data_IF_703043798005
#
_entry.id   IF_703043798005
#
_cell.length_a   1.000
_cell.length_b   1.000
_cell.length_c   1.000
_cell.angle_alpha   90.00
_cell.angle_beta   90.00
_cell.angle_gamma   90.00
#
_symmetry.space_group_name_H-M   'P 1'
#
loop_
_entity.id
_entity.type
_entity.pdbx_description
1 polymer ?
2 non-polymer ?
3 water ?
#
# COMPACT_ATOMS: atom_id res chain seq x y z
N UNK A 2 -14.13 13.10 3.83
CA UNK A 2 -13.27 12.29 2.97
C UNK A 2 -13.61 10.80 3.16
N UNK A 3 -14.05 10.09 2.09
CA UNK A 3 -14.35 8.66 2.24
C UNK A 3 -13.22 7.76 2.73
N UNK A 4 -11.97 8.03 2.31
CA UNK A 4 -10.78 7.26 2.68
C UNK A 4 -10.47 7.33 4.19
N UNK A 5 -10.44 8.54 4.77
CA UNK A 5 -10.18 8.78 6.19
C UNK A 5 -11.29 8.13 7.02
N UNK A 6 -12.55 8.27 6.56
CA UNK A 6 -13.72 7.67 7.18
C UNK A 6 -13.60 6.14 7.16
N UNK A 7 -13.22 5.55 6.00
CA UNK A 7 -13.04 4.11 5.86
C UNK A 7 -11.95 3.57 6.78
N UNK A 8 -10.79 4.26 6.83
CA UNK A 8 -9.68 3.85 7.70
C UNK A 8 -10.07 3.87 9.18
N UNK A 9 -10.82 4.92 9.61
CA UNK A 9 -11.34 5.08 10.98
C UNK A 9 -12.31 3.92 11.28
N UNK A 10 -13.13 3.54 10.30
CA UNK A 10 -14.09 2.45 10.42
C UNK A 10 -13.38 1.10 10.60
N UNK A 11 -12.44 0.78 9.71
CA UNK A 11 -11.64 -0.45 9.73
C UNK A 11 -10.74 -0.57 10.97
N UNK A 12 -10.15 0.56 11.44
CA UNK A 12 -9.32 0.58 12.63
C UNK A 12 -10.16 0.25 13.87
N UNK A 13 -11.38 0.87 13.98
CA UNK A 13 -12.29 0.61 15.10
C UNK A 13 -12.66 -0.87 15.18
N UNK A 14 -12.67 -1.55 14.02
CA UNK A 14 -12.97 -2.98 13.90
C UNK A 14 -11.70 -3.87 13.96
N UNK A 15 -10.53 -3.27 14.22
CA UNK A 15 -9.22 -3.95 14.33
C UNK A 15 -8.90 -4.76 13.07
N UNK A 16 -9.14 -4.16 11.90
CA UNK A 16 -8.92 -4.84 10.63
C UNK A 16 -7.52 -4.69 10.14
N UNK A 17 -6.97 -5.81 9.63
CA UNK A 17 -5.68 -5.86 8.97
C UNK A 17 -5.93 -5.53 7.50
N UNK A 18 -5.44 -4.37 7.05
CA UNK A 18 -5.55 -3.92 5.66
C UNK A 18 -4.26 -3.20 5.22
N UNK A 19 -3.96 -3.19 3.89
CA UNK A 19 -2.77 -2.51 3.33
C UNK A 19 -3.24 -1.35 2.52
N UNK A 20 -2.46 -0.26 2.45
CA UNK A 20 -2.68 0.88 1.56
C UNK A 20 -1.40 0.97 0.68
N UNK A 21 -1.55 0.83 -0.64
CA UNK A 21 -0.45 0.85 -1.60
C UNK A 21 -0.52 2.11 -2.42
N UNK A 22 0.45 3.01 -2.23
CA UNK A 22 0.49 4.29 -2.95
C UNK A 22 1.67 4.28 -3.93
N UNK A 23 1.40 4.57 -5.20
CA UNK A 23 2.39 4.62 -6.28
C UNK A 23 2.94 6.02 -6.41
N UNK A 24 4.30 6.13 -6.48
CA UNK A 24 4.98 7.41 -6.62
C UNK A 24 4.51 8.13 -7.92
N UNK A 25 4.59 9.48 -7.99
CA UNK A 25 4.14 10.16 -9.24
C UNK A 25 4.88 9.77 -10.52
N UNK A 26 6.11 9.14 -10.41
CA UNK A 26 6.86 8.72 -11.61
C UNK A 26 6.17 7.56 -12.35
N UNK A 27 5.26 6.85 -11.67
CA UNK A 27 4.46 5.75 -12.24
C UNK A 27 3.42 6.30 -13.23
N UNK A 28 3.31 5.68 -14.40
CA UNK A 28 2.24 5.95 -15.38
C UNK A 28 1.07 5.06 -14.98
N UNK A 29 -0.16 5.33 -15.52
CA UNK A 29 -1.36 4.52 -15.25
C UNK A 29 -1.14 3.09 -15.76
N UNK A 30 -0.48 2.93 -16.92
CA UNK A 30 -0.16 1.63 -17.54
C UNK A 30 0.76 0.78 -16.66
N UNK A 31 1.86 1.35 -16.12
CA UNK A 31 2.71 0.55 -15.25
C UNK A 31 2.07 0.24 -13.89
N UNK A 32 1.06 1.05 -13.47
CA UNK A 32 0.30 0.82 -12.23
C UNK A 32 -0.53 -0.46 -12.45
N UNK A 33 -1.26 -0.53 -13.60
CA UNK A 33 -2.10 -1.66 -14.02
C UNK A 33 -1.29 -2.95 -14.30
N UNK A 38 -0.66 -4.76 -11.23
CA UNK A 38 -1.73 -5.32 -10.40
C UNK A 38 -2.47 -6.51 -11.08
N UNK A 39 -1.79 -7.15 -12.06
CA UNK A 39 -2.28 -8.31 -12.83
C UNK A 39 -2.23 -9.57 -11.96
N UNK A 40 -3.11 -10.53 -12.27
CA UNK A 40 -3.21 -11.78 -11.51
C UNK A 40 -4.21 -11.61 -10.39
N UNK A 41 -3.89 -10.70 -9.43
CA UNK A 41 -4.77 -10.32 -8.31
C UNK A 41 -5.91 -9.52 -8.97
N UNK A 42 -7.15 -9.93 -8.77
CA UNK A 42 -8.32 -9.35 -9.44
C UNK A 42 -8.80 -7.99 -8.87
N UNK A 43 -8.26 -6.86 -9.40
CA UNK A 43 -8.68 -5.50 -8.98
C UNK A 43 -10.22 -5.33 -9.10
N UNK A 44 -10.84 -4.83 -8.03
CA UNK A 44 -12.27 -4.63 -7.93
C UNK A 44 -12.59 -3.17 -8.15
N UNK A 45 -13.69 -2.89 -8.87
CA UNK A 45 -14.14 -1.53 -9.13
C UNK A 45 -15.57 -1.36 -8.64
N UNK A 46 -15.94 -0.14 -8.22
CA UNK A 46 -17.28 0.16 -7.73
C UNK A 46 -18.02 1.01 -8.76
N UNK A 47 -19.24 0.62 -9.09
CA UNK A 47 -20.09 1.35 -10.02
C UNK A 47 -21.34 1.75 -9.23
N UNK A 48 -21.76 3.02 -9.34
CA UNK A 48 -22.96 3.48 -8.64
C UNK A 48 -24.17 3.33 -9.57
N UNK A 49 -25.19 2.61 -9.08
CA UNK A 49 -26.43 2.39 -9.84
C UNK A 49 -27.60 2.96 -9.07
N UNK A 50 -28.77 3.02 -9.71
CA UNK A 50 -30.03 3.36 -9.09
C UNK A 50 -30.91 2.14 -9.30
N UNK A 51 -31.34 1.53 -8.16
CA UNK A 51 -32.21 0.33 -8.09
C UNK A 51 -33.51 0.80 -7.52
N UNK A 52 -34.57 0.80 -8.35
CA UNK A 52 -35.90 1.27 -7.89
C UNK A 52 -35.80 2.70 -7.34
N UNK A 53 -34.98 3.53 -8.02
CA UNK A 53 -34.75 4.92 -7.65
C UNK A 53 -33.80 5.14 -6.49
N UNK A 54 -33.25 4.05 -5.93
CA UNK A 54 -32.34 4.08 -4.81
C UNK A 54 -30.89 3.87 -5.20
N UNK A 55 -30.00 4.69 -4.65
CA UNK A 55 -28.57 4.57 -4.91
C UNK A 55 -28.03 3.29 -4.29
N UNK A 56 -27.22 2.56 -5.07
CA UNK A 56 -26.61 1.29 -4.64
C UNK A 56 -25.25 1.16 -5.29
N UNK A 57 -24.41 0.24 -4.76
CA UNK A 57 -23.07 -0.01 -5.28
C UNK A 57 -23.02 -1.39 -5.88
N UNK A 58 -22.41 -1.51 -7.05
CA UNK A 58 -22.15 -2.80 -7.67
C UNK A 58 -20.63 -2.91 -7.67
N UNK A 59 -20.11 -3.98 -7.06
CA UNK A 59 -18.65 -4.18 -6.95
C UNK A 59 -18.31 -5.40 -7.78
N UNK A 60 -17.42 -5.23 -8.75
CA UNK A 60 -17.08 -6.29 -9.67
C UNK A 60 -15.64 -6.15 -10.16
N UNK A 61 -15.06 -7.16 -10.84
CA UNK A 61 -13.68 -7.00 -11.35
C UNK A 61 -13.61 -5.83 -12.33
N UNK A 62 -12.52 -5.06 -12.25
CA UNK A 62 -12.27 -3.88 -13.08
C UNK A 62 -12.33 -4.15 -14.59
N UNK A 63 -12.01 -5.40 -14.98
CA UNK A 63 -12.05 -5.90 -16.35
C UNK A 63 -13.48 -6.31 -16.78
N UNK A 64 -14.44 -6.31 -15.84
CA UNK A 64 -15.83 -6.72 -16.09
C UNK A 64 -16.78 -5.54 -16.24
N UNK A 65 -17.92 -5.77 -16.87
CA UNK A 65 -18.90 -4.73 -17.06
C UNK A 65 -20.29 -5.19 -16.70
N UNK A 66 -21.10 -4.28 -16.14
CA UNK A 66 -22.50 -4.58 -15.82
C UNK A 66 -23.34 -4.46 -17.08
N UNK A 67 -24.36 -5.33 -17.18
CA UNK A 67 -25.35 -5.25 -18.25
C UNK A 67 -26.67 -5.23 -17.53
N UNK A 68 -27.70 -4.66 -18.17
CA UNK A 68 -29.03 -4.58 -17.62
C UNK A 68 -29.59 -5.97 -17.38
N UNK A 69 -29.47 -6.88 -18.37
CA UNK A 69 -30.00 -8.25 -18.27
C UNK A 69 -29.46 -9.02 -17.06
N UNK A 70 -28.17 -8.83 -16.75
CA UNK A 70 -27.51 -9.48 -15.63
C UNK A 70 -27.93 -8.92 -14.29
N UNK A 71 -28.03 -7.57 -14.14
CA UNK A 71 -28.48 -6.97 -12.87
C UNK A 71 -29.93 -7.32 -12.62
N UNK A 72 -30.79 -7.24 -13.69
CA UNK A 72 -32.23 -7.56 -13.58
C UNK A 72 -32.42 -8.99 -13.12
N UNK A 73 -31.67 -9.94 -13.71
CA UNK A 73 -31.74 -11.34 -13.30
C UNK A 73 -31.26 -11.53 -11.85
N UNK A 74 -30.27 -10.74 -11.39
CA UNK A 74 -29.71 -10.86 -10.03
C UNK A 74 -30.60 -10.20 -8.95
N UNK A 75 -31.13 -8.98 -9.22
CA UNK A 75 -31.96 -8.23 -8.26
C UNK A 75 -33.46 -8.60 -8.34
N UNK A 76 -33.97 -8.81 -9.54
CA UNK A 76 -35.39 -9.10 -9.74
C UNK A 76 -36.18 -7.86 -10.12
N UNK A 77 -35.52 -6.70 -10.28
CA UNK A 77 -36.22 -5.47 -10.71
C UNK A 77 -35.78 -5.00 -12.09
N UNK A 78 -36.67 -4.27 -12.79
CA UNK A 78 -36.38 -3.68 -14.10
C UNK A 78 -36.01 -2.22 -13.96
N UNK A 79 -36.30 -1.61 -12.79
CA UNK A 79 -36.01 -0.19 -12.55
C UNK A 79 -34.53 -0.09 -12.18
N UNK A 80 -33.68 -0.13 -13.22
CA UNK A 80 -32.22 -0.08 -13.08
C UNK A 80 -31.63 0.91 -14.03
N UNK A 81 -30.69 1.72 -13.52
CA UNK A 81 -29.92 2.70 -14.29
C UNK A 81 -28.63 3.05 -13.59
N UNK A 82 -27.65 3.54 -14.36
CA UNK A 82 -26.38 4.00 -13.80
C UNK A 82 -26.64 5.36 -13.22
N UNK A 83 -26.00 5.66 -12.10
CA UNK A 83 -26.13 6.95 -11.45
C UNK A 83 -25.19 7.94 -12.13
N UNK A 84 -25.58 9.21 -12.13
CA UNK A 84 -24.82 10.36 -12.63
C UNK A 84 -23.77 10.67 -11.55
N UNK A 85 -22.66 11.33 -11.89
CA UNK A 85 -21.64 11.70 -10.90
C UNK A 85 -22.21 12.60 -9.81
N UNK A 86 -23.08 13.57 -10.18
CA UNK A 86 -23.71 14.49 -9.24
C UNK A 86 -24.60 13.79 -8.20
N UNK A 87 -25.11 12.60 -8.53
CA UNK A 87 -25.97 11.81 -7.64
C UNK A 87 -25.21 11.19 -6.47
N UNK A 88 -23.91 10.87 -6.66
CA UNK A 88 -23.13 10.31 -5.56
C UNK A 88 -21.66 10.65 -5.59
N UNK A 89 -20.90 10.14 -6.59
CA UNK A 89 -19.45 10.34 -6.65
C UNK A 89 -18.98 11.78 -6.59
N UNK A 90 -19.69 12.68 -7.25
CA UNK A 90 -19.39 14.12 -7.27
C UNK A 90 -19.49 14.80 -5.93
N UNK A 91 -20.23 14.19 -4.97
CA UNK A 91 -20.40 14.71 -3.61
C UNK A 91 -19.13 14.58 -2.77
N UNK A 92 -18.19 13.71 -3.19
CA UNK A 92 -16.88 13.42 -2.57
C UNK A 92 -15.77 13.85 -3.53
N UNK A 93 -15.48 15.17 -3.55
CA UNK A 93 -14.53 15.76 -4.50
C UNK A 93 -13.07 15.35 -4.39
N UNK A 94 -12.60 15.05 -3.17
CA UNK A 94 -11.21 14.63 -2.93
C UNK A 94 -11.02 13.18 -3.42
N UNK A 95 -12.14 12.42 -3.52
CA UNK A 95 -12.15 11.04 -3.99
C UNK A 95 -12.40 11.03 -5.50
N UNK A 96 -11.42 10.61 -6.31
CA UNK A 96 -11.55 10.58 -7.79
C UNK A 96 -12.69 9.72 -8.26
N UNK A 97 -13.31 10.08 -9.40
CA UNK A 97 -14.39 9.31 -10.04
C UNK A 97 -13.78 7.95 -10.42
N UNK A 98 -14.45 6.87 -10.04
CA UNK A 98 -13.98 5.51 -10.32
C UNK A 98 -13.05 4.94 -9.26
N UNK A 99 -12.72 5.74 -8.21
CA UNK A 99 -11.87 5.32 -7.11
C UNK A 99 -12.62 5.32 -5.78
N UNK A 100 -13.93 5.08 -5.82
CA UNK A 100 -14.79 5.06 -4.66
C UNK A 100 -14.64 3.67 -3.97
N UNK A 101 -14.22 3.59 -2.67
CA UNK A 101 -14.12 2.29 -2.01
C UNK A 101 -15.48 1.59 -1.91
N UNK A 102 -15.50 0.23 -1.94
CA UNK A 102 -16.78 -0.49 -1.94
C UNK A 102 -17.48 -0.59 -0.58
N UNK A 103 -17.40 0.44 0.27
CA UNK A 103 -18.02 0.39 1.60
C UNK A 103 -19.26 1.26 1.64
N UNK A 104 -20.25 0.84 0.84
CA UNK A 104 -21.55 1.50 0.71
C UNK A 104 -22.33 1.62 2.00
N UNK A 105 -22.08 0.68 2.94
CA UNK A 105 -22.72 0.68 4.26
C UNK A 105 -22.45 1.97 5.04
N UNK A 106 -21.30 2.63 4.79
CA UNK A 106 -20.93 3.87 5.47
C UNK A 106 -21.76 5.08 5.00
N UNK A 107 -22.52 4.92 3.90
CA UNK A 107 -23.36 5.94 3.28
C UNK A 107 -24.82 5.50 3.06
N UNK A 108 -25.18 4.36 3.64
CA UNK A 108 -26.53 3.81 3.50
C UNK A 108 -26.84 3.31 2.10
N UNK A 109 -25.81 2.90 1.36
CA UNK A 109 -26.03 2.34 0.03
C UNK A 109 -25.95 0.82 0.12
N UNK A 110 -26.94 0.06 -0.41
CA UNK A 110 -26.80 -1.40 -0.48
C UNK A 110 -25.62 -1.73 -1.38
N UNK A 111 -24.91 -2.81 -1.07
CA UNK A 111 -23.75 -3.22 -1.85
C UNK A 111 -24.01 -4.58 -2.49
N UNK A 112 -23.80 -4.65 -3.82
CA UNK A 112 -23.95 -5.87 -4.60
C UNK A 112 -22.56 -6.25 -5.07
N UNK A 113 -22.11 -7.46 -4.76
CA UNK A 113 -20.75 -7.90 -5.09
C UNK A 113 -20.77 -9.09 -6.04
N UNK A 114 -20.03 -8.97 -7.12
CA UNK A 114 -19.84 -10.03 -8.11
C UNK A 114 -19.27 -11.28 -7.46
N UNK A 115 -19.82 -12.44 -7.81
CA UNK A 115 -19.37 -13.74 -7.34
C UNK A 115 -17.91 -14.04 -7.76
N UNK A 116 -17.41 -13.36 -8.79
CA UNK A 116 -16.01 -13.52 -9.26
C UNK A 116 -15.01 -12.99 -8.23
N UNK A 117 -15.48 -12.07 -7.39
CA UNK A 117 -14.62 -11.48 -6.35
C UNK A 117 -14.60 -12.30 -5.07
N UNK A 118 -15.72 -12.98 -4.76
CA UNK A 118 -15.87 -13.80 -3.57
C UNK A 118 -15.02 -15.09 -3.63
N UNK A 119 -14.48 -15.40 -4.81
CA UNK A 119 -13.60 -16.56 -5.06
C UNK A 119 -12.14 -16.29 -4.59
N UNK A 120 -11.75 -15.00 -4.47
CA UNK A 120 -10.40 -14.55 -4.09
C UNK A 120 -10.24 -14.42 -2.58
N UNK A 121 -8.99 -14.57 -2.07
CA UNK A 121 -8.70 -14.41 -0.65
C UNK A 121 -8.81 -12.95 -0.22
N UNK A 122 -8.40 -12.02 -1.10
CA UNK A 122 -8.43 -10.60 -0.80
C UNK A 122 -9.29 -9.82 -1.78
N UNK A 123 -9.68 -8.62 -1.36
CA UNK A 123 -10.34 -7.66 -2.20
C UNK A 123 -9.34 -6.50 -2.27
N UNK A 124 -9.05 -6.03 -3.50
CA UNK A 124 -8.13 -4.95 -3.78
C UNK A 124 -8.92 -3.93 -4.62
N UNK A 125 -8.86 -2.64 -4.23
CA UNK A 125 -9.64 -1.61 -4.89
C UNK A 125 -8.92 -0.26 -4.84
N UNK A 126 -9.29 0.66 -5.75
CA UNK A 126 -8.75 2.03 -5.73
C UNK A 126 -9.39 2.73 -4.53
N UNK A 127 -8.61 3.58 -3.88
CA UNK A 127 -9.08 4.27 -2.70
C UNK A 127 -8.77 5.74 -2.78
N UNK A 128 -9.71 6.50 -3.32
CA UNK A 128 -9.54 7.94 -3.49
C UNK A 128 -8.89 8.37 -4.79
N UNK A 129 -8.04 7.51 -5.38
CA UNK A 129 -7.38 7.79 -6.67
C UNK A 129 -6.97 6.48 -7.30
N UNK A 130 -6.58 6.54 -8.57
CA UNK A 130 -6.17 5.40 -9.36
C UNK A 130 -4.74 4.99 -9.04
N UNK A 131 -3.99 5.83 -8.29
CA UNK A 131 -2.60 5.55 -7.89
C UNK A 131 -2.49 5.01 -6.45
N UNK A 132 -3.63 5.05 -5.71
CA UNK A 132 -3.69 4.59 -4.32
C UNK A 132 -4.68 3.42 -4.21
N UNK A 133 -4.19 2.27 -3.75
CA UNK A 133 -4.95 1.02 -3.57
C UNK A 133 -5.04 0.58 -2.15
N UNK A 134 -6.14 -0.09 -1.80
CA UNK A 134 -6.35 -0.68 -0.48
C UNK A 134 -6.69 -2.14 -0.65
N UNK A 135 -6.18 -2.95 0.24
CA UNK A 135 -6.43 -4.40 0.23
C UNK A 135 -6.74 -4.87 1.62
N UNK A 136 -7.74 -5.75 1.76
CA UNK A 136 -8.09 -6.43 3.02
C UNK A 136 -8.66 -7.79 2.61
N UNK A 137 -8.78 -8.75 3.54
CA UNK A 137 -9.32 -10.06 3.15
C UNK A 137 -10.77 -9.91 2.71
N UNK A 138 -11.20 -10.75 1.75
CA UNK A 138 -12.59 -10.71 1.28
C UNK A 138 -13.56 -11.04 2.43
N UNK A 139 -13.12 -11.96 3.31
CA UNK A 139 -13.88 -12.37 4.47
C UNK A 139 -14.18 -11.21 5.41
N UNK A 140 -13.18 -10.33 5.66
CA UNK A 140 -13.36 -9.13 6.50
C UNK A 140 -14.28 -8.15 5.83
N UNK A 141 -14.08 -7.92 4.53
CA UNK A 141 -14.92 -7.04 3.74
C UNK A 141 -16.39 -7.51 3.79
N UNK A 142 -16.62 -8.81 3.49
CA UNK A 142 -17.99 -9.36 3.48
C UNK A 142 -18.67 -9.25 4.85
N UNK A 143 -17.92 -9.52 5.94
CA UNK A 143 -18.46 -9.44 7.32
C UNK A 143 -18.86 -8.01 7.69
N UNK A 144 -18.06 -7.03 7.26
CA UNK A 144 -18.26 -5.61 7.56
C UNK A 144 -19.33 -4.93 6.75
N UNK A 145 -19.36 -5.19 5.47
CA UNK A 145 -20.26 -4.59 4.49
C UNK A 145 -21.59 -5.35 4.36
N UNK A 146 -21.58 -6.67 4.57
CA UNK A 146 -22.80 -7.52 4.41
C UNK A 146 -23.38 -7.32 3.01
N UNK A 147 -22.56 -7.49 1.93
CA UNK A 147 -23.12 -7.29 0.61
C UNK A 147 -24.00 -8.47 0.19
N UNK A 148 -24.75 -8.29 -0.90
CA UNK A 148 -25.51 -9.35 -1.50
C UNK A 148 -24.60 -9.81 -2.63
N UNK A 149 -24.28 -11.11 -2.66
CA UNK A 149 -23.43 -11.70 -3.70
C UNK A 149 -24.28 -11.98 -4.95
N UNK A 150 -23.84 -11.49 -6.10
CA UNK A 150 -24.61 -11.57 -7.36
C UNK A 150 -23.79 -12.13 -8.51
N UNK A 151 -24.42 -12.83 -9.44
CA UNK A 151 -23.78 -13.36 -10.65
C UNK A 151 -23.95 -12.26 -11.73
N UNK A 152 -22.82 -11.78 -12.29
CA UNK A 152 -22.78 -10.74 -13.32
C UNK A 152 -21.93 -11.23 -14.51
N UNK B 2 12.34 15.62 8.59
CA UNK B 2 11.79 14.27 8.58
C UNK B 2 12.44 13.44 7.48
N UNK B 3 13.15 12.32 7.79
CA UNK B 3 13.80 11.52 6.74
C UNK B 3 12.87 10.99 5.63
N UNK B 4 11.61 10.59 5.96
CA UNK B 4 10.65 10.05 4.99
C UNK B 4 10.21 11.08 3.93
N UNK B 5 9.79 12.29 4.37
CA UNK B 5 9.39 13.39 3.48
C UNK B 5 10.57 13.80 2.60
N UNK B 6 11.78 13.88 3.20
CA UNK B 6 13.04 14.18 2.53
C UNK B 6 13.32 13.09 1.49
N UNK B 7 13.14 11.82 1.86
CA UNK B 7 13.35 10.66 0.97
C UNK B 7 12.42 10.73 -0.24
N UNK B 8 11.13 10.94 0.00
CA UNK B 8 10.16 11.00 -1.09
C UNK B 8 10.45 12.16 -2.05
N UNK B 9 10.84 13.33 -1.51
CA UNK B 9 11.24 14.52 -2.28
C UNK B 9 12.48 14.18 -3.12
N UNK B 10 13.42 13.42 -2.54
CA UNK B 10 14.67 13.00 -3.21
C UNK B 10 14.36 12.07 -4.40
N UNK B 11 13.57 11.02 -4.15
CA UNK B 11 13.17 10.03 -5.16
C UNK B 11 12.30 10.61 -6.27
N UNK B 12 11.39 11.56 -5.92
CA UNK B 12 10.52 12.21 -6.90
C UNK B 12 11.39 13.08 -7.83
N UNK B 13 12.34 13.84 -7.25
CA UNK B 13 13.23 14.69 -8.03
C UNK B 13 14.05 13.88 -9.04
N UNK B 14 14.33 12.61 -8.72
CA UNK B 14 15.04 11.65 -9.57
C UNK B 14 14.08 10.81 -10.47
N UNK B 15 12.77 11.09 -10.42
CA UNK B 15 11.72 10.42 -11.23
C UNK B 15 11.73 8.91 -10.97
N UNK B 16 11.83 8.53 -9.68
CA UNK B 16 11.88 7.13 -9.32
C UNK B 16 10.48 6.56 -9.12
N UNK B 17 10.29 5.34 -9.65
CA UNK B 17 9.09 4.54 -9.46
C UNK B 17 9.30 3.77 -8.18
N UNK B 18 8.54 4.12 -7.13
CA UNK B 18 8.60 3.43 -5.83
C UNK B 18 7.18 3.28 -5.29
N UNK B 19 6.96 2.27 -4.41
CA UNK B 19 5.65 2.01 -3.79
C UNK B 19 5.77 2.33 -2.33
N UNK B 20 4.71 2.86 -1.70
CA UNK B 20 4.65 3.08 -0.25
C UNK B 20 3.56 2.16 0.24
N UNK B 21 3.92 1.18 1.12
CA UNK B 21 2.96 0.21 1.65
C UNK B 21 2.73 0.51 3.10
N UNK B 22 1.52 0.97 3.44
CA UNK B 22 1.17 1.32 4.81
C UNK B 22 0.24 0.24 5.36
N UNK B 23 0.61 -0.38 6.47
CA UNK B 23 -0.15 -1.43 7.13
C UNK B 23 -0.99 -0.77 8.21
N UNK B 24 -2.25 -1.22 8.33
CA UNK B 24 -3.16 -0.69 9.32
C UNK B 24 -2.60 -0.92 10.75
N UNK B 25 -3.00 -0.11 11.76
CA UNK B 25 -2.50 -0.36 13.14
C UNK B 25 -2.79 -1.74 13.72
N UNK B 26 -3.77 -2.52 13.15
CA UNK B 26 -4.05 -3.88 13.66
C UNK B 26 -2.89 -4.86 13.40
N UNK B 27 -1.98 -4.51 12.47
CA UNK B 27 -0.83 -5.33 12.12
C UNK B 27 0.29 -5.11 13.15
N UNK B 28 0.90 -6.19 13.64
CA UNK B 28 2.08 -6.06 14.53
C UNK B 28 3.29 -6.04 13.60
N UNK B 29 4.50 -5.64 14.10
CA UNK B 29 5.75 -5.62 13.32
C UNK B 29 6.09 -7.04 12.87
N UNK B 30 5.89 -8.05 13.74
CA UNK B 30 6.10 -9.45 13.44
C UNK B 30 5.21 -9.99 12.29
N UNK B 31 3.91 -9.63 12.30
CA UNK B 31 2.95 -10.01 11.25
C UNK B 31 3.41 -9.42 9.91
N UNK B 32 3.94 -8.18 9.91
CA UNK B 32 4.46 -7.49 8.72
C UNK B 32 5.68 -8.22 8.15
N UNK B 33 6.66 -8.56 8.99
CA UNK B 33 7.84 -9.29 8.59
C UNK B 33 7.44 -10.69 8.09
N UNK B 34 6.50 -11.37 8.77
CA UNK B 34 5.99 -12.68 8.35
C UNK B 34 5.30 -12.61 6.98
N UNK B 35 4.47 -11.57 6.74
CA UNK B 35 3.75 -11.37 5.47
C UNK B 35 4.76 -11.19 4.31
N UNK B 36 5.77 -10.34 4.49
CA UNK B 36 6.83 -10.10 3.49
C UNK B 36 7.52 -11.44 3.15
N UNK B 37 7.95 -12.19 4.17
CA UNK B 37 8.58 -13.50 3.99
C UNK B 37 7.66 -14.49 3.21
N UNK B 38 6.40 -14.67 3.65
CA UNK B 38 5.43 -15.56 3.02
C UNK B 38 5.25 -15.17 1.54
N UNK B 39 5.21 -13.85 1.25
CA UNK B 39 5.11 -13.26 -0.11
C UNK B 39 6.35 -13.53 -1.01
N UNK B 40 7.46 -13.97 -0.43
CA UNK B 40 8.68 -14.23 -1.20
C UNK B 40 9.56 -13.00 -1.31
N UNK B 41 9.32 -12.02 -0.42
CA UNK B 41 10.02 -10.75 -0.37
C UNK B 41 10.99 -10.74 0.79
N UNK B 42 12.11 -10.03 0.61
CA UNK B 42 13.11 -9.86 1.63
C UNK B 42 12.89 -8.45 2.17
N UNK B 43 12.63 -8.34 3.46
CA UNK B 43 12.52 -7.03 4.11
C UNK B 43 13.96 -6.72 4.58
N UNK B 44 14.46 -5.56 4.18
CA UNK B 44 15.79 -5.08 4.48
C UNK B 44 15.69 -4.18 5.71
N UNK B 45 16.71 -4.22 6.58
CA UNK B 45 16.80 -3.37 7.75
C UNK B 45 18.13 -2.63 7.73
N UNK B 46 18.19 -1.45 8.37
CA UNK B 46 19.39 -0.63 8.44
C UNK B 46 19.91 -0.59 9.85
N UNK B 47 21.23 -0.82 9.99
CA UNK B 47 21.90 -0.79 11.28
C UNK B 47 22.98 0.28 11.16
N UNK B 48 23.09 1.17 12.14
CA UNK B 48 24.13 2.21 12.18
C UNK B 48 25.38 1.66 12.87
N UNK B 49 26.52 1.73 12.18
CA UNK B 49 27.80 1.28 12.73
C UNK B 49 28.78 2.44 12.75
N UNK B 50 29.92 2.25 13.41
CA UNK B 50 31.05 3.16 13.41
C UNK B 50 32.19 2.33 12.82
N UNK B 51 32.71 2.80 11.70
CA UNK B 51 33.76 2.18 10.91
C UNK B 51 34.97 3.10 11.03
N UNK B 52 36.00 2.66 11.79
CA UNK B 52 37.20 3.47 12.04
C UNK B 52 36.83 4.83 12.69
N UNK B 53 35.81 4.80 13.56
CA UNK B 53 35.28 5.97 14.25
C UNK B 53 34.30 6.82 13.45
N UNK B 54 34.03 6.46 12.18
CA UNK B 54 33.07 7.24 11.36
C UNK B 54 31.74 6.49 11.12
N UNK B 55 30.59 7.21 11.23
CA UNK B 55 29.22 6.68 11.07
C UNK B 55 28.96 6.15 9.67
N UNK B 56 28.38 4.94 9.60
CA UNK B 56 28.04 4.27 8.35
C UNK B 56 26.77 3.45 8.52
N UNK B 57 26.17 3.02 7.41
CA UNK B 57 24.95 2.20 7.46
C UNK B 57 25.22 0.85 6.88
N UNK B 58 24.71 -0.19 7.52
CA UNK B 58 24.81 -1.56 7.04
C UNK B 58 23.36 -1.96 6.74
N UNK B 59 23.10 -2.37 5.50
CA UNK B 59 21.76 -2.75 5.06
C UNK B 59 21.78 -4.23 4.77
N UNK B 60 20.91 -4.97 5.46
CA UNK B 60 20.87 -6.42 5.36
C UNK B 60 19.48 -6.95 5.57
N UNK B 61 19.21 -8.24 5.21
CA UNK B 61 17.87 -8.80 5.51
C UNK B 61 17.54 -8.69 7.01
N UNK B 62 16.28 -8.34 7.32
CA UNK B 62 15.75 -8.14 8.68
C UNK B 62 15.90 -9.37 9.58
N UNK B 63 15.89 -10.57 8.98
CA UNK B 63 16.07 -11.87 9.64
C UNK B 63 17.56 -12.21 9.90
N UNK B 64 18.50 -11.42 9.32
CA UNK B 64 19.93 -11.64 9.50
C UNK B 64 20.53 -10.69 10.53
N UNK B 65 21.77 -10.97 10.99
CA UNK B 65 22.47 -10.16 11.98
C UNK B 65 23.91 -9.96 11.60
N UNK B 66 24.49 -8.81 11.95
CA UNK B 66 25.89 -8.50 11.68
C UNK B 66 26.79 -9.24 12.69
N UNK B 77 38.55 -3.52 7.77
CA UNK B 77 38.98 -2.96 9.05
C UNK B 77 38.45 -3.73 10.25
N UNK B 78 39.17 -3.64 11.38
CA UNK B 78 38.80 -4.27 12.64
C UNK B 78 38.17 -3.25 13.58
N UNK B 79 38.33 -1.93 13.27
CA UNK B 79 37.76 -0.85 14.08
C UNK B 79 36.27 -0.72 13.70
N UNK B 80 35.46 -1.62 14.24
CA UNK B 80 34.02 -1.71 14.00
C UNK B 80 33.25 -1.81 15.30
N UNK B 81 32.18 -1.03 15.42
CA UNK B 81 31.28 -1.04 16.54
C UNK B 81 29.92 -0.52 16.15
N UNK B 82 28.89 -0.91 16.90
CA UNK B 82 27.53 -0.44 16.64
C UNK B 82 27.44 0.95 17.23
N UNK B 83 26.73 1.83 16.54
CA UNK B 83 26.53 3.19 16.99
C UNK B 83 25.40 3.21 18.04
N UNK B 84 25.46 4.17 18.95
CA UNK B 84 24.45 4.44 19.97
C UNK B 84 23.30 5.20 19.25
N UNK B 85 22.07 5.19 19.80
CA UNK B 85 20.95 5.91 19.19
C UNK B 85 21.24 7.42 19.12
N UNK B 86 21.84 8.01 20.18
CA UNK B 86 22.18 9.44 20.23
C UNK B 86 23.18 9.87 19.14
N UNK B 87 23.99 8.92 18.64
CA UNK B 87 24.97 9.18 17.60
C UNK B 87 24.34 9.45 16.24
N UNK B 88 23.17 8.84 15.95
CA UNK B 88 22.51 9.07 14.67
C UNK B 88 20.99 8.98 14.71
N UNK B 89 20.42 7.77 14.96
CA UNK B 89 18.98 7.54 14.94
C UNK B 89 18.16 8.50 15.81
N UNK B 90 18.65 8.79 17.01
CA UNK B 90 18.01 9.68 17.97
C UNK B 90 17.85 11.11 17.48
N UNK B 91 18.68 11.53 16.51
CA UNK B 91 18.66 12.87 15.94
C UNK B 91 17.42 13.11 15.05
N UNK B 92 16.75 12.03 14.63
CA UNK B 92 15.52 12.02 13.80
C UNK B 92 14.43 11.45 14.68
N UNK B 93 13.75 12.32 15.41
CA UNK B 93 12.73 11.92 16.38
C UNK B 93 11.43 11.35 15.81
N UNK B 94 10.98 11.88 14.65
CA UNK B 94 9.75 11.43 13.99
C UNK B 94 9.94 10.04 13.36
N UNK B 95 11.21 9.66 13.12
CA UNK B 95 11.60 8.39 12.54
C UNK B 95 11.88 7.39 13.66
N UNK B 96 11.06 6.32 13.78
CA UNK B 96 11.24 5.28 14.82
C UNK B 96 12.60 4.59 14.73
N UNK B 97 13.16 4.18 15.89
CA UNK B 97 14.43 3.44 15.95
C UNK B 97 14.20 2.12 15.18
N UNK B 98 15.12 1.80 14.28
CA UNK B 98 15.00 0.57 13.48
C UNK B 98 14.21 0.74 12.19
N UNK B 99 13.65 1.95 11.95
CA UNK B 99 12.90 2.26 10.73
C UNK B 99 13.55 3.33 9.87
N UNK B 100 14.90 3.39 9.93
CA UNK B 100 15.69 4.35 9.16
C UNK B 100 15.81 3.83 7.71
N UNK B 101 15.36 4.62 6.68
CA UNK B 101 15.54 4.15 5.29
C UNK B 101 17.06 4.03 4.96
N UNK B 102 17.43 3.11 4.04
CA UNK B 102 18.86 2.89 3.73
C UNK B 102 19.50 3.96 2.82
N UNK B 103 19.09 5.23 2.94
CA UNK B 103 19.63 6.28 2.07
C UNK B 103 20.59 7.17 2.84
N UNK B 104 21.70 6.55 3.22
CA UNK B 104 22.78 7.15 4.01
C UNK B 104 23.43 8.33 3.33
N UNK B 105 23.41 8.32 2.00
CA UNK B 105 23.95 9.36 1.16
C UNK B 105 23.34 10.72 1.51
N UNK B 106 22.03 10.76 1.85
CA UNK B 106 21.30 11.99 2.21
C UNK B 106 21.84 12.66 3.49
N UNK B 107 22.70 11.93 4.27
CA UNK B 107 23.29 12.36 5.53
C UNK B 107 24.82 12.20 5.59
N UNK B 108 25.43 11.93 4.44
CA UNK B 108 26.87 11.75 4.33
C UNK B 108 27.39 10.48 5.00
N UNK B 109 26.54 9.45 5.11
CA UNK B 109 26.96 8.18 5.69
C UNK B 109 27.25 7.20 4.55
N UNK B 110 28.41 6.51 4.53
CA UNK B 110 28.63 5.45 3.54
C UNK B 110 27.61 4.34 3.81
N UNK B 111 27.16 3.67 2.75
CA UNK B 111 26.18 2.61 2.85
C UNK B 111 26.80 1.28 2.42
N UNK B 112 26.69 0.26 3.28
CA UNK B 112 27.18 -1.09 3.03
C UNK B 112 25.97 -1.99 2.89
N UNK B 113 25.83 -2.67 1.75
CA UNK B 113 24.65 -3.47 1.46
C UNK B 113 24.99 -4.93 1.29
N UNK B 114 24.24 -5.78 1.96
CA UNK B 114 24.31 -7.22 1.88
C UNK B 114 24.06 -7.69 0.46
N UNK B 115 24.88 -8.65 -0.01
CA UNK B 115 24.74 -9.22 -1.35
C UNK B 115 23.48 -10.06 -1.44
N UNK B 116 22.92 -10.44 -0.26
CA UNK B 116 21.64 -11.16 -0.19
C UNK B 116 20.53 -10.27 -0.71
N UNK B 117 20.67 -8.95 -0.54
CA UNK B 117 19.69 -7.97 -0.98
C UNK B 117 19.88 -7.59 -2.45
N UNK B 118 21.13 -7.62 -2.94
CA UNK B 118 21.48 -7.24 -4.32
C UNK B 118 21.07 -8.30 -5.32
N UNK B 119 20.80 -9.53 -4.83
CA UNK B 119 20.35 -10.68 -5.62
C UNK B 119 18.88 -10.51 -6.06
N UNK B 120 18.09 -9.70 -5.33
CA UNK B 120 16.65 -9.47 -5.54
C UNK B 120 16.39 -8.33 -6.51
N UNK B 121 15.24 -8.36 -7.21
CA UNK B 121 14.84 -7.31 -8.14
C UNK B 121 14.51 -6.02 -7.41
N UNK B 122 13.92 -6.13 -6.22
CA UNK B 122 13.53 -4.96 -5.41
C UNK B 122 14.16 -4.94 -4.06
N UNK B 123 14.15 -3.75 -3.46
CA UNK B 123 14.56 -3.55 -2.07
C UNK B 123 13.32 -3.03 -1.38
N UNK B 124 12.97 -3.61 -0.23
CA UNK B 124 11.81 -3.26 0.58
C UNK B 124 12.30 -2.96 2.00
N UNK B 125 11.88 -1.84 2.60
CA UNK B 125 12.41 -1.43 3.92
C UNK B 125 11.41 -0.61 4.69
N UNK B 126 11.60 -0.49 6.03
CA UNK B 126 10.76 0.35 6.90
C UNK B 126 11.05 1.80 6.60
N UNK B 127 10.04 2.69 6.62
CA UNK B 127 10.25 4.11 6.37
C UNK B 127 9.58 4.95 7.47
N UNK B 128 10.32 5.26 8.54
CA UNK B 128 9.81 6.06 9.65
C UNK B 128 9.14 5.30 10.77
N UNK B 129 8.55 4.14 10.45
CA UNK B 129 7.93 3.25 11.44
C UNK B 129 7.92 1.84 10.88
N UNK B 130 7.59 0.87 11.73
CA UNK B 130 7.51 -0.56 11.37
C UNK B 130 6.28 -0.85 10.49
N UNK B 131 5.31 0.07 10.46
CA UNK B 131 4.06 -0.10 9.67
C UNK B 131 4.17 0.44 8.26
N UNK B 132 5.08 1.41 8.04
CA UNK B 132 5.20 2.04 6.73
C UNK B 132 6.41 1.51 5.97
N UNK B 133 6.15 0.82 4.85
CA UNK B 133 7.22 0.28 4.03
C UNK B 133 7.29 1.03 2.73
N UNK B 134 8.47 0.93 2.11
CA UNK B 134 8.77 1.53 0.83
C UNK B 134 9.50 0.49 -0.02
N UNK B 135 9.20 0.41 -1.29
CA UNK B 135 9.83 -0.53 -2.21
C UNK B 135 10.20 0.18 -3.48
N UNK B 136 11.39 -0.07 -4.01
CA UNK B 136 11.86 0.47 -5.27
C UNK B 136 12.79 -0.61 -5.85
N UNK B 137 13.10 -0.56 -7.15
CA UNK B 137 13.99 -1.59 -7.71
C UNK B 137 15.37 -1.48 -7.06
N UNK B 138 16.07 -2.61 -6.89
CA UNK B 138 17.41 -2.59 -6.31
C UNK B 138 18.36 -1.78 -7.23
N UNK B 139 18.15 -1.88 -8.54
CA UNK B 139 18.91 -1.14 -9.54
C UNK B 139 18.85 0.36 -9.34
N UNK B 140 17.63 0.89 -9.05
CA UNK B 140 17.44 2.34 -8.78
C UNK B 140 18.09 2.73 -7.49
N UNK B 141 17.91 1.89 -6.44
CA UNK B 141 18.53 2.11 -5.14
C UNK B 141 20.05 2.16 -5.27
N UNK B 142 20.64 1.17 -5.98
CA UNK B 142 22.08 1.03 -6.19
C UNK B 142 22.67 2.20 -6.98
N UNK B 143 21.93 2.73 -7.96
CA UNK B 143 22.36 3.89 -8.75
C UNK B 143 22.33 5.17 -7.92
N UNK B 144 21.32 5.33 -7.05
CA UNK B 144 21.12 6.54 -6.22
C UNK B 144 22.05 6.65 -5.03
N UNK B 145 22.22 5.52 -4.33
CA UNK B 145 22.99 5.41 -3.09
C UNK B 145 24.46 5.06 -3.33
N UNK B 146 24.77 4.33 -4.41
CA UNK B 146 26.15 3.87 -4.70
C UNK B 146 26.74 3.14 -3.49
N UNK B 147 26.06 2.10 -2.98
CA UNK B 147 26.60 1.43 -1.79
C UNK B 147 27.78 0.53 -2.13
N UNK B 148 28.50 0.09 -1.10
CA UNK B 148 29.54 -0.91 -1.23
C UNK B 148 28.83 -2.22 -0.90
N UNK B 149 28.90 -3.18 -1.82
CA UNK B 149 28.28 -4.47 -1.56
C UNK B 149 29.21 -5.28 -0.68
N UNK B 150 28.63 -5.97 0.30
CA UNK B 150 29.37 -6.78 1.29
C UNK B 150 28.67 -8.11 1.52
N UNK B 151 29.45 -9.17 1.75
CA UNK B 151 28.90 -10.49 2.08
C UNK B 151 28.86 -10.55 3.61
N UNK B 152 27.68 -10.80 4.18
CA UNK B 152 27.49 -10.88 5.64
C UNK B 152 26.86 -12.22 6.05
X LIG C 1 -21.02 8.43 -10.32
X LIG C 1 -20.43 7.28 -10.93
X LIG C 1 -22.10 7.95 -9.38
X LIG C 1 -22.54 9.02 -8.54
X LIG D 1 -25.46 -2.37 2.89
X LIG D 1 -25.07 -1.00 2.80
X LIG D 1 -24.42 -3.27 2.24
X LIG D 1 -25.01 -4.28 1.39
#
# INVERSE_FOLDING_TARGET
GMPVKKLKQFLDSHKIKYLSIAHSPAYTAQEIAASAHVSGKQLAKTVIIKMDGRLAMVVLPASDHITFMKLKEAIGTSDLELATESEFEGKFAECDVGAMPPFGNLYGLPVLVSTKLSAQDNILFNAGSHSELMQLSFGDFEKLVKPTLVTL
GMPVKKLKQFLDSHKIKYLSIAHSPAYTAQEIAASAHVSGKQLAKTVIIKMDGRLAMVVLPASDHITFXKLKEAIGTSDLELATESEFEGKFAECDVGAMPPFGNLYGLPVLVSTKLSAQDNILFNAGSHSELMQLSFGDFEKLVKPTLVTL
EDO C1 O1 C2 O2
EDO C1 O1 C2 O2
#
